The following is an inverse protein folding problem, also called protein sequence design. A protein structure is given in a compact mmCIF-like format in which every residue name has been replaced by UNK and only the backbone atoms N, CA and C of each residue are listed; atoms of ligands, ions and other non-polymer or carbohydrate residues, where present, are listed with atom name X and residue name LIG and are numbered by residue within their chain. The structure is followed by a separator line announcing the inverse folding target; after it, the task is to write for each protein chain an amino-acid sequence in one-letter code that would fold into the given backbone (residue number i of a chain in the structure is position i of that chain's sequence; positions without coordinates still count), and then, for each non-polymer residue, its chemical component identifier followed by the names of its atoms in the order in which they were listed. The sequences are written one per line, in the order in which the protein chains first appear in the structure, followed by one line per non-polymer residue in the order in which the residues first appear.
data_IF_464212513077
#
_entry.id   IF_464212513077
#
_cell.length_a   1.000
_cell.length_b   1.000
_cell.length_c   1.000
_cell.angle_alpha   90.00
_cell.angle_beta   90.00
_cell.angle_gamma   90.00
#
_symmetry.space_group_name_H-M   'P 1'
#
loop_
_entity.id
_entity.type
_entity.pdbx_description
1 polymer ?
#
# COMPACT_ATOMS: atom_id res chain seq x y z
N UNK A 1 -14.47 -7.36 -1.84
CA UNK A 1 -14.92 -6.63 -0.56
C UNK A 1 -12.81 -5.84 -0.10
N UNK A 2 -12.44 -4.88 0.39
CA UNK A 2 -11.24 -4.86 0.96
C UNK A 2 -10.95 -5.36 1.85
N UNK A 3 -10.15 -5.74 2.44
CA UNK A 3 -9.85 -6.36 3.33
C UNK A 3 -8.45 -7.05 3.47
N UNK A 4 -7.88 -7.24 4.97
CA UNK A 4 -6.95 -8.19 5.13
C UNK A 4 -6.95 -9.19 4.37
N UNK A 5 -5.42 -9.73 3.23
CA UNK A 5 -5.27 -10.58 2.96
C UNK A 5 -5.56 -10.96 1.72
N UNK A 6 -6.46 -9.85 1.34
CA UNK A 6 -7.11 -9.56 -0.19
C UNK A 6 -6.02 -8.93 -1.25
N UNK A 7 -6.08 -9.30 -2.55
CA UNK A 7 -5.68 -8.58 -3.36
C UNK A 7 -6.17 -7.48 -4.16
N UNK A 8 -5.65 -6.11 -4.09
CA UNK A 8 -6.46 -5.23 -4.61
C UNK A 8 -5.03 -4.19 -5.72
N UNK A 9 -6.18 -3.26 -6.24
CA UNK A 9 -5.40 -3.09 -7.86
C UNK A 9 -5.96 -1.25 -7.76
N UNK A 10 -4.85 -0.52 -7.96
CA UNK A 10 -4.76 0.63 -8.08
C UNK A 10 -4.56 1.75 -9.24
N UNK A 11 -4.27 2.69 -9.26
CA UNK A 11 -3.41 4.14 -10.48
C UNK A 11 -3.12 4.76 -9.12
N UNK A 12 -1.76 4.61 -9.27
CA UNK A 12 -0.86 5.25 -8.16
C UNK A 12 -0.08 6.41 -9.08
N UNK A 13 -0.54 7.68 -8.84
CA UNK A 13 0.43 8.90 -9.79
C UNK A 13 1.38 8.85 -8.92
N UNK A 14 2.75 9.37 -9.52
CA UNK A 14 4.08 10.32 -9.32
C UNK A 14 4.75 11.08 -10.91
N UNK A 15 5.04 12.37 -10.23
CA UNK A 15 5.14 12.90 -11.62
C UNK A 15 4.20 13.14 -12.72
N UNK A 16 3.00 13.39 -12.48
CA UNK A 16 2.29 13.62 -13.67
C UNK A 16 2.27 11.95 -14.98
N UNK A 17 2.46 11.00 -14.13
CA UNK A 17 2.48 9.84 -14.67
C UNK A 17 1.40 8.74 -13.75
N UNK A 18 0.59 8.16 -14.34
CA UNK A 18 -0.43 7.07 -13.68
C UNK A 18 0.15 5.77 -13.82
N UNK A 19 0.86 4.72 -12.56
CA UNK A 19 1.34 3.62 -12.55
C UNK A 19 0.10 2.49 -12.12
N UNK A 20 -0.47 1.54 -13.07
CA UNK A 20 -1.61 0.94 -12.53
C UNK A 20 -0.58 -0.32 -11.57
N UNK A 21 -0.80 -0.19 -9.69
CA UNK A 21 -0.18 -1.18 -8.81
C UNK A 21 -0.96 -2.48 -8.40
N UNK A 22 -0.46 -3.61 -7.91
CA UNK A 22 -1.85 -4.58 -7.55
C UNK A 22 -0.97 -5.27 -6.64
N UNK A 23 -1.27 -5.52 -5.59
CA UNK A 23 -0.45 -5.59 -4.41
C UNK A 23 -1.37 -6.34 -3.21
N UNK A 24 -1.00 -6.90 -2.42
CA UNK A 24 -1.76 -7.90 -0.99
C UNK A 24 -2.19 -6.72 0.09
N UNK A 25 -3.12 -6.69 0.62
CA UNK A 25 -3.41 -5.61 1.85
C UNK A 25 -3.01 -6.43 3.11
N UNK A 26 -2.16 -5.74 3.54
CA UNK A 26 -1.53 -6.31 4.79
C UNK A 26 -2.47 -5.67 6.34
N UNK A 27 -2.75 -4.94 6.32
CA UNK A 27 -3.38 -3.77 7.02
C UNK A 27 -4.26 -2.67 7.12
N UNK A 28 -5.36 -2.57 7.33
CA UNK A 28 -6.26 -1.30 7.68
C UNK A 28 -5.66 -0.46 8.23
N UNK A 29 -5.62 0.85 8.20
CA UNK A 29 -4.73 1.33 8.73
C UNK A 29 -5.99 2.95 9.58
N UNK A 30 -6.63 2.86 10.29
CA UNK A 30 -7.45 4.04 11.14
C UNK A 30 -6.86 5.16 10.87
N UNK A 31 -7.43 6.15 10.62
CA UNK A 31 -7.10 7.85 10.75
C UNK A 31 -6.42 8.17 12.10
N UNK A 32 -5.79 9.16 11.59
CA UNK A 32 -5.17 9.85 12.70
C UNK A 32 -4.02 8.01 13.92
N UNK A 33 -3.75 7.50 13.28
CA UNK A 33 -2.63 6.23 13.29
C UNK A 33 -1.53 6.04 12.52
N UNK A 34 -0.33 5.94 12.98
CA UNK A 34 0.66 5.61 12.57
C UNK A 34 0.99 4.16 11.49
N UNK A 35 1.35 4.35 9.96
CA UNK A 35 1.37 3.29 9.18
C UNK A 35 2.49 2.35 9.56
N UNK A 36 3.73 2.91 10.05
CA UNK A 36 4.65 2.04 10.45
C UNK A 36 4.66 1.35 11.54
N UNK A 37 4.04 1.63 12.53
CA UNK A 37 3.84 0.29 13.47
C UNK A 37 3.06 -0.90 12.83
N UNK A 38 2.67 -0.91 11.46
CA UNK A 38 1.54 -2.28 10.98
C UNK A 38 3.10 -2.49 9.78
N UNK A 39 4.25 -2.06 9.67
CA UNK A 39 4.91 -2.73 8.65
C UNK A 39 5.54 -3.71 9.55
N UNK A 40 6.39 -5.24 8.44
CA UNK A 40 6.71 -6.11 8.71
C UNK A 40 8.52 -5.53 9.13
N UNK A 41 8.98 -6.95 10.15
CA UNK A 41 10.33 -6.21 10.35
C UNK A 41 11.46 -5.81 9.73
N UNK A 42 12.08 -4.94 9.89
CA UNK A 42 13.28 -4.94 9.02
C UNK A 42 12.90 -4.43 7.79
N UNK A 43 11.62 -3.76 7.61
CA UNK A 43 11.49 -2.79 6.23
C UNK A 43 12.94 -2.09 5.72
N UNK A 44 13.50 -1.96 4.92
CA UNK A 44 14.31 -0.67 4.16
C UNK A 44 13.59 0.27 4.12
N UNK A 45 13.81 1.37 4.23
CA UNK A 45 13.32 2.96 4.30
C UNK A 45 12.94 3.14 2.80
N UNK A 46 13.55 2.62 1.89
CA UNK A 46 13.43 2.75 0.31
C UNK A 46 12.89 1.99 -0.24
N UNK A 47 12.34 1.13 0.63
CA UNK A 47 10.77 0.04 0.01
C UNK A 47 9.74 1.00 0.99
N UNK A 48 9.62 1.75 1.40
CA UNK A 48 8.58 2.54 1.56
C UNK A 48 8.06 3.98 0.77
N UNK A 49 6.97 3.39 0.47
CA UNK A 49 6.35 4.39 -0.93
C UNK A 49 5.22 5.40 -0.58
N UNK A 50 5.58 5.99 0.62
CA UNK A 50 4.11 6.43 1.10
C UNK A 50 4.65 7.55 1.90
N UNK A 51 3.93 8.80 2.04
CA UNK A 51 4.31 9.75 3.13
C UNK A 51 3.99 9.04 4.44
N UNK A 52 5.28 8.84 5.28
CA UNK A 52 4.83 8.68 6.81
C UNK A 52 4.66 9.55 7.47
N UNK A 53 3.86 10.80 7.31
CA UNK A 53 3.59 11.41 8.25
C UNK A 53 1.84 10.34 8.53
N UNK A 54 1.28 10.98 9.81
CA UNK A 54 0.15 10.21 10.15
C UNK A 54 -1.04 11.20 9.54
N UNK A 55 -1.88 10.37 8.46
CA UNK A 55 -2.93 10.98 7.92
C UNK A 55 -4.18 11.29 8.58
N UNK A 56 -4.68 11.91 8.53
CA UNK A 56 -6.30 12.43 9.12
C UNK A 56 -7.28 11.09 8.09
N UNK A 57 -7.14 10.62 7.05
CA UNK A 57 -7.81 9.76 6.28
C UNK A 57 -7.75 8.28 6.75
N UNK A 58 -8.37 7.18 6.69
CA UNK A 58 -8.35 5.70 6.81
C UNK A 58 -7.47 5.66 5.62
N UNK A 59 -6.46 4.70 5.83
CA UNK A 59 -5.44 3.94 4.63
C UNK A 59 -5.19 2.82 4.95
N UNK A 60 -4.97 2.35 3.67
CA UNK A 60 -4.36 0.71 3.40
C UNK A 60 -3.32 -0.07 3.49
N UNK A 61 -2.77 -0.22 3.81
CA UNK A 61 -1.07 -0.91 3.77
C UNK A 61 -0.95 -2.00 3.27
N UNK A 62 -0.72 -1.90 2.13
CA UNK A 62 -0.76 -3.04 0.55
C UNK A 62 1.02 -3.03 0.33
N UNK A 63 1.38 -4.57 0.32
CA UNK A 63 2.27 -4.96 0.26
C UNK A 63 2.34 -5.39 -1.85
N UNK A 64 3.26 -4.65 -2.41
CA UNK A 64 3.49 -5.08 -3.76
C UNK A 64 4.33 -5.36 -4.18
N UNK A 65 4.47 -6.39 -5.12
CA UNK A 65 6.03 -7.21 -5.70
C UNK A 65 6.62 -6.22 -6.26
N UNK A 66 7.93 -6.13 -6.71
CA UNK A 66 8.28 -5.17 -7.18
C UNK A 66 10.14 -6.27 -7.51
N UNK A 67 10.94 -4.91 -8.49
CA UNK A 67 12.26 -5.34 -9.19
C UNK A 67 11.94 -6.24 -10.01
N UNK A 68 12.91 -6.42 -10.97
CA UNK A 68 12.88 -6.96 -12.03
C UNK A 68 12.17 -8.28 -12.31
N UNK A 69 11.90 -9.42 -10.96
CA UNK A 69 11.60 -10.41 -10.73
C UNK A 69 10.62 -10.33 -9.56
N UNK A 70 10.53 -9.32 -8.88
CA UNK A 70 9.37 -9.07 -7.54
C UNK A 70 9.90 -9.68 -6.54
N UNK A 71 11.23 -9.60 -6.36
CA UNK A 71 12.04 -10.12 -5.50
C UNK A 71 12.38 -9.10 -4.41
N UNK A 72 11.73 -8.18 -4.48
CA UNK A 72 11.76 -6.88 -3.68
C UNK A 72 10.16 -6.52 -3.23
N UNK A 73 9.55 -6.64 -2.21
CA UNK A 73 8.61 -5.74 -1.74
C UNK A 73 8.30 -4.30 -1.20
N UNK A 74 7.69 -3.36 -2.30
CA UNK A 74 7.58 -2.02 -1.69
C UNK A 74 6.14 -2.02 -0.85
N UNK A 75 6.13 -0.92 -0.09
CA UNK A 75 4.81 -0.93 0.59
C UNK A 75 4.31 0.20 -0.28
N UNK A 76 2.72 0.47 0.28
CA UNK A 76 2.42 1.82 -0.01
C UNK A 76 1.19 1.86 0.97
N UNK A 77 0.49 3.33 1.31
CA UNK A 77 -0.80 3.68 1.97
C UNK A 77 -1.59 4.28 1.18
N UNK A 78 -2.05 3.86 -0.32
CA UNK A 78 -3.29 4.43 -0.89
C UNK A 78 -4.78 4.14 0.25
N UNK A 79 -5.07 5.13 0.02
CA UNK A 79 -6.96 5.52 0.34
C UNK A 79 -7.69 4.14 -0.23
N UNK A 80 -8.42 4.40 0.98
CA UNK A 80 -9.18 2.64 0.67
C UNK A 80 -10.67 3.14 -0.78
N UNK A 81 -11.36 4.09 -0.46
CA UNK A 81 -11.58 4.56 -1.85
C UNK A 81 -11.17 4.65 -2.69
N UNK A 82 -9.91 4.40 -3.88
CA UNK A 82 -9.17 4.22 -5.02
C UNK A 82 -8.65 3.00 -5.50
N UNK A 83 -8.89 1.94 -3.82
CA UNK A 83 -8.83 0.63 -4.38
C UNK A 83 -9.89 -0.36 -4.96
N UNK A 84 -9.53 -1.15 -5.51
CA UNK A 84 -10.30 -2.03 -6.25
C UNK A 84 -10.09 -3.28 -5.99
N UNK A 85 -10.74 -4.10 -5.66
CA UNK A 85 -10.70 -5.75 -5.26
C UNK A 85 -10.43 -6.66 -6.79
N UNK A 86 -9.59 -7.39 -6.62
CA UNK A 86 -9.50 -8.35 -7.27
C UNK A 86 -10.07 -9.79 -6.82
N UNK A 87 -11.06 -10.59 -7.62
CA UNK A 87 -11.71 -11.94 -7.24
C UNK A 87 -12.95 -11.37 -6.68
N UNK A 88 -13.90 -12.23 -7.39
CA UNK A 88 -15.46 -12.51 -6.47
C UNK A 88 -15.70 -12.53 -5.57
#
# INVERSE_FOLDING_TARGET
MIGVGKEVTWTSQAQGSGKKKTGKVIAIIPAKKDADLLLPHDVKQSHVKYDRHISIHERVLVAVPAGKSGQITHYYCPRKSVLEAQGN
#
